data_IF_253199637736
#
_entry.id   IF_253199637736
#
_cell.length_a   1.000
_cell.length_b   1.000
_cell.length_c   1.000
_cell.angle_alpha   90.00
_cell.angle_beta   90.00
_cell.angle_gamma   90.00
#
_symmetry.space_group_name_H-M   'P 1'
#
loop_
_entity.id
_entity.type
_entity.pdbx_description
1 polymer ?
#
# COMPACT_ATOMS: atom_id res chain seq x y z
N UNK A 1 2.54 -13.35 64.78
CA UNK A 1 3.02 -12.31 63.69
C UNK A 1 2.77 -12.84 62.49
N UNK A 2 1.24 -12.58 61.77
CA UNK A 2 1.17 -13.00 61.05
C UNK A 2 1.46 -11.96 59.55
N UNK A 3 2.60 -12.11 58.98
CA UNK A 3 3.17 -11.39 58.00
C UNK A 3 1.99 -11.70 56.82
N UNK A 4 1.78 -10.29 56.26
CA UNK A 4 0.36 -9.99 55.62
C UNK A 4 1.04 -9.93 53.75
N UNK A 5 0.06 -10.68 53.38
CA UNK A 5 0.31 -10.94 52.16
C UNK A 5 0.05 -9.81 51.05
N UNK A 6 0.58 -9.50 49.82
CA UNK A 6 0.13 -9.34 48.42
C UNK A 6 1.35 -9.09 47.51
N UNK A 7 0.59 -9.99 46.39
CA UNK A 7 1.07 -10.34 44.69
C UNK A 7 1.00 -8.35 44.32
N UNK A 8 2.02 -8.33 43.38
CA UNK A 8 1.61 -8.25 41.91
C UNK A 8 2.82 -8.09 40.79
N UNK A 9 2.90 -8.48 40.06
CA UNK A 9 3.37 -8.72 38.93
C UNK A 9 3.77 -7.78 37.64
N UNK A 10 4.58 -7.26 36.80
CA UNK A 10 4.43 -6.51 35.96
C UNK A 10 4.22 -5.03 35.66
N UNK A 11 5.17 -4.40 35.94
CA UNK A 11 5.44 -2.97 34.84
C UNK A 11 6.36 -2.32 35.06
N UNK A 12 7.78 -2.63 34.04
CA UNK A 12 8.72 -1.51 34.03
C UNK A 12 8.69 -0.91 32.55
N UNK A 13 8.70 0.52 32.95
CA UNK A 13 8.35 1.48 31.66
C UNK A 13 7.51 2.11 31.07
N UNK A 14 6.30 2.93 32.33
CA UNK A 14 5.65 3.77 31.65
C UNK A 14 6.68 5.08 31.60
N UNK A 15 6.77 5.45 30.64
CA UNK A 15 7.51 6.67 30.06
C UNK A 15 6.56 6.94 29.25
N UNK A 16 6.48 8.21 28.72
CA UNK A 16 5.28 8.36 27.73
C UNK A 16 6.43 8.23 26.10
N UNK A 17 5.78 7.36 25.28
CA UNK A 17 6.73 6.79 24.07
C UNK A 17 7.15 8.49 23.46
N UNK A 18 8.66 8.67 22.99
CA UNK A 18 8.47 10.40 22.84
C UNK A 18 7.95 10.65 21.47
N UNK A 19 6.95 12.03 22.00
CA UNK A 19 6.26 12.78 21.35
C UNK A 19 6.44 13.56 19.76
N UNK A 20 7.92 12.86 19.06
CA UNK A 20 8.06 13.50 17.98
C UNK A 20 8.09 12.27 16.62
N UNK A 21 8.07 11.47 17.24
CA UNK A 21 8.19 9.36 16.07
C UNK A 21 6.90 9.02 15.85
N UNK A 22 5.64 9.42 16.55
CA UNK A 22 4.23 8.52 16.56
C UNK A 22 3.68 9.89 15.36
N UNK A 23 3.69 10.82 15.65
CA UNK A 23 3.14 11.62 14.42
C UNK A 23 3.95 11.67 13.30
N UNK A 24 4.90 11.80 12.87
CA UNK A 24 6.07 11.53 11.59
C UNK A 24 5.60 10.32 11.37
N UNK A 25 5.15 8.84 12.01
CA UNK A 25 5.26 7.10 11.48
C UNK A 25 3.67 7.45 11.01
N UNK A 26 2.55 8.05 11.53
CA UNK A 26 1.48 8.30 10.95
C UNK A 26 1.49 9.32 9.81
N UNK A 27 1.85 10.55 9.90
CA UNK A 27 2.23 11.42 8.49
C UNK A 27 2.61 10.87 7.49
N UNK A 28 3.77 10.12 7.81
CA UNK A 28 4.23 8.87 6.70
C UNK A 28 3.36 7.97 5.80
N UNK A 29 2.65 7.45 6.98
CA UNK A 29 1.27 6.87 6.51
C UNK A 29 0.26 7.22 5.94
N UNK A 30 -0.30 8.28 6.32
CA UNK A 30 -0.98 9.18 5.66
C UNK A 30 -1.17 9.82 4.52
N UNK A 31 0.59 9.99 4.14
CA UNK A 31 0.98 10.62 2.95
C UNK A 31 1.19 9.98 1.91
N UNK A 32 0.76 8.98 1.88
CA UNK A 32 0.13 8.33 0.60
C UNK A 32 -1.09 7.26 0.23
N UNK A 33 -1.71 8.35 0.29
CA UNK A 33 -3.07 7.71 -0.12
C UNK A 33 -2.55 7.52 -2.18
N UNK A 34 -1.40 6.67 -2.25
CA UNK A 34 -1.13 6.30 -3.04
C UNK A 34 -2.05 5.37 -3.89
N UNK A 35 -2.88 5.88 -5.01
CA UNK A 35 -4.11 4.79 -5.94
C UNK A 35 -3.32 3.52 -5.58
N UNK A 36 -3.74 2.57 -5.12
CA UNK A 36 -3.65 1.11 -4.87
C UNK A 36 -3.93 0.78 -6.34
N UNK A 37 -3.12 0.69 -7.31
CA UNK A 37 -3.36 0.18 -8.36
C UNK A 37 -3.51 -1.32 -8.21
N UNK A 38 -4.47 -2.17 -7.78
CA UNK A 38 -4.15 -3.71 -8.32
C UNK A 38 -3.25 -4.44 -9.31
N UNK A 39 -2.98 -5.61 -9.30
CA UNK A 39 -2.25 -6.43 -10.06
C UNK A 39 -3.45 -6.28 -11.02
N UNK A 40 -4.21 -6.79 -10.63
CA UNK A 40 -5.87 -6.75 -12.15
C UNK A 40 -6.04 -5.73 -13.01
N UNK A 41 -5.62 -4.60 -12.26
CA UNK A 41 -5.78 -3.22 -12.99
C UNK A 41 -4.55 -2.79 -14.14
N UNK A 42 -3.32 -3.33 -13.96
CA UNK A 42 -2.49 -3.26 -14.94
C UNK A 42 -2.66 -4.12 -15.74
N UNK A 43 -3.15 -5.26 -15.49
CA UNK A 43 -3.07 -6.73 -16.63
C UNK A 43 -4.29 -6.47 -17.72
N UNK A 44 -5.80 -5.55 -16.75
CA UNK A 44 -6.14 -5.05 -17.55
C UNK A 44 -6.28 -4.21 -18.78
N UNK A 45 -5.56 -3.08 -18.40
CA UNK A 45 -5.22 -1.51 -18.92
C UNK A 45 -3.85 -2.09 -20.05
N UNK A 46 -3.07 -3.09 -19.63
CA UNK A 46 -2.12 -3.28 -20.86
C UNK A 46 -2.88 -4.29 -21.94
N UNK A 47 -3.81 -4.97 -21.81
CA UNK A 47 -4.42 -6.02 -22.48
C UNK A 47 -5.22 -5.36 -23.18
N UNK A 48 -6.13 -4.48 -22.81
CA UNK A 48 -6.91 -3.12 -24.23
C UNK A 48 -5.93 -2.36 -24.78
N UNK A 49 -4.76 -2.34 -24.18
CA UNK A 49 -3.50 -1.41 -25.22
C UNK A 49 -3.01 -2.63 -26.60
N UNK A 50 -2.65 -3.53 -25.77
CA UNK A 50 -1.89 -4.91 -27.33
C UNK A 50 -3.00 -4.98 -28.00
N UNK A 51 -4.57 -5.32 -27.70
CA UNK A 51 -5.67 -5.40 -28.77
C UNK A 51 -5.26 -3.70 -29.59
N UNK A 52 -5.92 -3.10 -28.84
CA UNK A 52 -5.85 -1.76 -30.10
C UNK A 52 -4.87 -1.87 -30.80
N UNK A 53 -3.50 -1.73 -30.16
CA UNK A 53 -1.88 -1.62 -31.08
C UNK A 53 -2.45 -2.95 -32.19
N UNK A 54 -2.58 -4.29 -31.83
CA UNK A 54 -2.80 -5.42 -32.95
C UNK A 54 -4.17 -4.61 -33.89
N UNK A 55 -4.73 -3.89 -33.62
CA UNK A 55 -6.24 -3.92 -34.76
C UNK A 55 -6.04 -2.56 -35.62
N UNK A 56 -5.07 -1.72 -34.66
CA UNK A 56 -4.69 -0.26 -35.72
C UNK A 56 -3.40 -0.82 -36.68
N UNK A 57 -2.45 -1.72 -36.20
CA UNK A 57 -1.49 -2.66 -36.95
C UNK A 57 -1.95 -3.37 -38.17
N UNK A 58 -2.78 -3.67 -37.94
CA UNK A 58 -3.11 -4.78 -38.91
C UNK A 58 -4.63 -4.08 -39.99
N UNK A 59 -4.79 -2.72 -39.90
CA UNK A 59 -5.97 -1.67 -40.66
C UNK A 59 -4.90 -1.14 -41.23
N UNK A 60 -3.74 -0.57 -40.40
CA UNK A 60 -2.17 0.03 -41.19
C UNK A 60 -1.95 -0.51 -42.25
N UNK A 61 -1.66 -1.99 -42.07
CA UNK A 61 -1.17 -2.82 -43.15
C UNK A 61 -1.81 -3.10 -44.25
N UNK A 62 -3.00 -3.05 -44.11
CA UNK A 62 -4.45 -3.56 -45.31
C UNK A 62 -4.77 -1.93 -45.64
N UNK A 63 -4.52 -0.68 -45.21
CA UNK A 63 -4.55 0.53 -46.03
C UNK A 63 -3.32 1.27 -47.02
N UNK A 64 -2.29 0.11 -46.60
CA UNK A 64 -0.79 0.27 -46.93
C UNK A 64 -0.66 -0.16 -48.46
N UNK A 65 -1.65 -1.54 -48.69
CA UNK A 65 -1.61 -2.37 -49.54
C UNK A 65 -2.34 -1.98 -50.94
N UNK A 66 -2.84 -1.14 -50.38
CA UNK A 66 -3.95 -0.49 -51.48
C UNK A 66 -3.31 0.49 -52.23
#
# INVERSE_FOLDING_TARGET
>A
MPKTAKKKKGKRGDGPMPSGGAGLIRFFEDETPGIKIGPTTVVILASILVVGVVISHVWWLISQAS
#
